data_IF_872004112839
#
_entry.id   IF_872004112839
#
_cell.length_a   1.000
_cell.length_b   1.000
_cell.length_c   1.000
_cell.angle_alpha   90.00
_cell.angle_beta   90.00
_cell.angle_gamma   90.00
#
_symmetry.space_group_name_H-M   'P 1'
#
loop_
_entity.id
_entity.type
_entity.pdbx_description
1 polymer ?
#
# COMPACT_ATOMS: atom_id res chain seq x y z
N UNK A 1 15.62 79.70 16.57
CA UNK A 1 14.54 78.44 16.39
C UNK A 1 15.13 77.48 15.12
N UNK A 2 15.26 76.20 15.82
CA UNK A 2 16.05 75.16 15.42
C UNK A 2 15.09 74.19 14.18
N UNK A 3 15.70 74.17 13.28
CA UNK A 3 14.34 73.13 12.24
C UNK A 3 15.01 71.90 12.61
N UNK A 4 14.16 71.00 13.05
CA UNK A 4 14.27 69.34 13.48
C UNK A 4 13.77 68.61 12.13
N UNK A 5 14.61 68.10 11.50
CA UNK A 5 14.15 67.29 10.32
C UNK A 5 13.46 65.92 11.14
N UNK A 6 12.43 65.39 10.39
CA UNK A 6 12.34 64.30 10.61
C UNK A 6 13.10 62.92 10.05
N UNK A 7 13.22 62.35 10.35
CA UNK A 7 13.66 61.22 9.79
C UNK A 7 12.92 59.96 10.18
N UNK A 8 12.59 59.08 9.31
CA UNK A 8 11.50 57.97 9.01
C UNK A 8 12.55 57.14 8.58
N UNK A 9 13.00 56.27 9.55
CA UNK A 9 13.29 55.13 9.57
C UNK A 9 12.46 53.62 9.15
N UNK A 10 12.42 53.37 8.10
CA UNK A 10 11.68 52.09 7.40
C UNK A 10 12.63 51.10 8.17
N UNK A 11 11.82 50.25 8.99
CA UNK A 11 12.12 49.30 9.60
C UNK A 11 12.02 47.62 8.47
N UNK A 12 12.59 47.45 7.66
CA UNK A 12 12.53 46.27 6.71
C UNK A 12 12.50 44.97 7.55
N UNK A 13 11.39 44.27 8.43
CA UNK A 13 11.49 43.16 8.31
C UNK A 13 11.62 41.90 7.66
N UNK A 14 12.81 41.55 7.37
CA UNK A 14 13.07 41.06 6.78
C UNK A 14 12.68 39.41 7.42
N UNK A 15 11.54 38.55 7.13
CA UNK A 15 11.41 37.11 7.52
C UNK A 15 12.55 36.41 6.90
N UNK A 16 13.74 36.17 7.53
CA UNK A 16 14.64 34.98 7.31
C UNK A 16 13.62 33.70 7.45
N UNK A 17 13.24 33.25 6.53
CA UNK A 17 12.63 31.30 6.39
C UNK A 17 14.22 30.85 6.52
N UNK A 18 14.57 30.87 7.62
CA UNK A 18 15.51 29.89 7.87
C UNK A 18 15.43 28.47 7.93
N UNK A 19 15.39 28.08 6.16
CA UNK A 19 15.71 26.44 6.22
C UNK A 19 16.68 25.45 6.70
N UNK A 20 15.81 24.75 7.62
CA UNK A 20 17.00 23.74 8.15
C UNK A 20 18.12 23.24 7.57
N UNK A 21 19.30 23.28 7.83
CA UNK A 21 19.86 22.40 7.10
C UNK A 21 19.96 20.73 6.81
N UNK A 22 20.40 20.42 6.07
CA UNK A 22 20.36 18.65 5.71
C UNK A 22 20.64 18.08 6.91
N UNK A 23 21.77 18.63 7.63
CA UNK A 23 22.13 17.83 8.47
C UNK A 23 21.42 17.81 9.98
N UNK A 24 20.85 19.11 9.93
CA UNK A 24 19.77 18.96 10.92
C UNK A 24 18.28 18.33 10.83
N UNK A 25 18.23 18.04 9.64
CA UNK A 25 17.14 17.23 9.18
C UNK A 25 17.46 15.58 8.96
N UNK A 26 18.58 15.26 9.06
CA UNK A 26 19.47 14.10 8.98
C UNK A 26 19.76 13.73 10.43
N UNK A 27 19.75 14.64 11.68
CA UNK A 27 19.72 13.97 12.87
C UNK A 27 18.13 14.03 13.68
N UNK A 28 17.02 14.50 13.41
CA UNK A 28 16.04 14.76 13.34
C UNK A 28 15.42 13.67 12.67
N UNK A 29 15.53 13.14 11.36
CA UNK A 29 15.46 11.89 10.93
C UNK A 29 15.95 9.91 11.31
N UNK A 30 17.36 10.67 12.11
CA UNK A 30 17.62 9.36 12.83
C UNK A 30 17.13 9.43 13.94
N UNK A 31 16.73 10.37 15.07
CA UNK A 31 16.04 10.41 16.28
C UNK A 31 14.61 9.64 16.02
N UNK A 32 13.53 10.63 14.72
CA UNK A 32 12.58 10.34 15.25
C UNK A 32 12.45 8.03 14.55
N UNK A 33 13.14 8.30 13.21
CA UNK A 33 13.29 6.67 13.19
C UNK A 33 14.24 5.62 13.57
N UNK A 34 15.02 6.06 14.74
CA UNK A 34 15.44 5.28 15.80
C UNK A 34 16.83 4.03 15.21
N UNK A 35 17.36 5.72 13.61
CA UNK A 35 18.40 5.15 13.19
C UNK A 35 19.48 5.30 13.89
N UNK A 36 20.46 4.33 13.83
CA UNK A 36 22.31 3.63 14.13
C UNK A 36 23.25 3.41 13.03
N UNK A 37 24.17 3.78 12.84
CA UNK A 37 24.99 3.29 12.03
C UNK A 37 26.52 3.21 12.26
N UNK A 38 27.22 2.75 11.29
CA UNK A 38 28.78 2.54 11.75
C UNK A 38 28.95 4.07 10.87
N UNK A 39 30.62 4.53 11.09
CA UNK A 39 30.60 6.12 10.81
C UNK A 39 31.09 5.55 9.05
N UNK A 40 31.45 4.51 8.49
CA UNK A 40 31.71 4.72 7.69
C UNK A 40 29.76 4.63 6.79
N UNK A 41 29.15 3.51 7.41
CA UNK A 41 27.75 3.70 6.39
C UNK A 41 27.11 4.98 7.01
N UNK A 42 27.04 5.57 7.99
CA UNK A 42 26.30 6.78 7.86
C UNK A 42 26.73 7.97 7.05
N UNK A 43 27.83 7.88 6.43
CA UNK A 43 28.42 8.45 5.55
C UNK A 43 27.61 8.39 4.18
N UNK A 44 27.49 7.51 3.58
CA UNK A 44 26.88 6.58 2.60
C UNK A 44 25.23 7.08 3.07
N UNK A 45 24.70 6.76 4.27
CA UNK A 45 22.85 6.35 4.31
C UNK A 45 22.75 8.16 4.54
N UNK A 46 23.40 9.05 4.84
CA UNK A 46 23.44 10.37 4.70
C UNK A 46 23.55 10.89 3.44
N UNK A 47 24.05 10.71 2.66
CA UNK A 47 24.11 10.75 1.00
C UNK A 47 22.59 10.64 0.27
N UNK A 48 22.75 9.07 0.40
CA UNK A 48 20.97 8.62 0.00
C UNK A 48 19.65 9.55 0.65
N UNK A 49 20.03 9.98 2.08
CA UNK A 49 18.79 10.61 2.38
C UNK A 49 19.05 11.94 1.32
N UNK A 50 19.81 12.65 1.14
CA UNK A 50 20.25 14.09 0.99
C UNK A 50 19.62 13.86 -0.26
N UNK A 51 20.34 13.12 -1.46
CA UNK A 51 19.13 12.57 -2.35
C UNK A 51 17.96 12.52 -2.70
N UNK A 52 17.45 11.68 -1.90
CA UNK A 52 16.23 12.04 -1.29
C UNK A 52 15.32 12.53 -1.18
N UNK A 53 15.71 13.43 0.05
CA UNK A 53 15.50 15.32 0.66
C UNK A 53 14.75 15.68 -1.09
N UNK A 54 16.09 15.83 -1.46
CA UNK A 54 15.73 16.60 -3.17
C UNK A 54 14.67 16.14 -3.60
N UNK A 55 14.51 15.01 -4.05
CA UNK A 55 13.14 14.23 -4.69
C UNK A 55 12.16 14.68 -3.81
N UNK A 56 11.73 14.53 -3.07
CA UNK A 56 10.63 14.89 -2.28
C UNK A 56 10.52 16.43 -1.81
N UNK A 57 11.53 17.28 -1.89
CA UNK A 57 11.26 18.49 -2.03
C UNK A 57 10.73 19.31 -3.04
N UNK A 58 11.68 18.78 -4.63
CA UNK A 58 11.10 18.89 -5.66
C UNK A 58 9.92 18.34 -6.50
N UNK A 59 9.48 17.33 -5.66
CA UNK A 59 7.88 16.92 -6.01
C UNK A 59 7.02 17.62 -5.03
N UNK A 60 7.22 18.06 -3.90
CA UNK A 60 6.34 18.82 -3.04
C UNK A 60 5.86 20.05 -3.86
N UNK A 61 6.93 20.91 -4.60
CA UNK A 61 6.88 21.95 -5.16
C UNK A 61 5.85 21.86 -5.91
N UNK A 62 5.24 20.78 -6.79
CA UNK A 62 4.28 20.37 -7.85
C UNK A 62 2.76 20.49 -7.06
N UNK A 63 3.15 19.63 -6.03
CA UNK A 63 2.12 19.59 -5.08
C UNK A 63 1.87 20.96 -4.71
N UNK A 64 2.28 21.45 -4.19
CA UNK A 64 2.07 23.34 -3.63
C UNK A 64 1.70 23.89 -4.91
N UNK A 65 2.01 23.83 -5.77
CA UNK A 65 1.40 24.49 -7.00
C UNK A 65 0.05 23.86 -7.76
N UNK A 66 -0.07 23.09 -7.05
CA UNK A 66 -1.27 22.05 -7.71
C UNK A 66 -1.13 21.29 -9.11
N UNK A 67 -0.09 21.22 -9.55
CA UNK A 67 0.22 19.94 -9.95
C UNK A 67 0.81 18.66 -10.06
N UNK A 68 0.11 18.13 -8.99
CA UNK A 68 0.44 16.99 -8.12
C UNK A 68 -0.99 16.95 -7.24
N UNK A 69 -1.21 15.59 -7.43
CA UNK A 69 -2.60 15.34 -6.38
C UNK A 69 -1.55 14.51 -4.96
N UNK A 70 -0.72 14.30 -5.25
CA UNK A 70 -0.29 13.44 -3.71
C UNK A 70 1.02 14.21 -3.48
N UNK A 71 1.30 14.32 -2.39
CA UNK A 71 2.53 14.66 -1.46
C UNK A 71 3.53 13.46 -1.14
N UNK A 72 5.08 13.75 -0.83
CA UNK A 72 6.14 12.74 -0.43
C UNK A 72 6.57 13.26 0.81
N UNK A 73 7.18 12.53 1.62
CA UNK A 73 7.45 12.94 3.27
C UNK A 73 8.61 12.11 3.44
N UNK A 74 9.19 12.62 4.68
CA UNK A 74 10.49 11.91 5.23
C UNK A 74 10.02 10.56 5.62
N UNK A 75 10.12 9.36 5.30
CA UNK A 75 9.20 8.05 5.67
C UNK A 75 10.70 7.62 6.50
N UNK A 76 10.11 6.03 7.28
CA UNK A 76 11.81 5.45 7.75
C UNK A 76 12.51 4.88 6.60
N UNK A 77 12.19 4.99 5.40
CA UNK A 77 12.64 4.39 4.11
C UNK A 77 13.66 5.82 3.13
N UNK A 78 13.92 6.44 4.01
CA UNK A 78 14.23 7.91 3.29
C UNK A 78 15.85 7.76 3.41
N UNK A 79 16.49 7.03 3.77
CA UNK A 79 18.01 6.23 3.69
C UNK A 79 18.29 5.58 3.05
N UNK A 80 17.25 4.53 2.22
CA UNK A 80 17.23 3.71 1.10
C UNK A 80 17.26 4.33 -0.33
N UNK A 81 18.40 3.40 -1.36
CA UNK A 81 17.84 3.81 -2.54
C UNK A 81 16.59 2.83 -2.81
N UNK A 82 16.22 3.12 -4.12
CA UNK A 82 15.26 2.77 -4.25
C UNK A 82 14.96 0.82 -4.82
N UNK A 83 16.28 0.53 -5.06
CA UNK A 83 17.01 -0.92 -4.97
C UNK A 83 16.88 -1.55 -3.88
N UNK A 84 17.18 -0.27 -2.74
CA UNK A 84 17.49 -1.02 -1.42
C UNK A 84 15.56 -1.37 -0.73
N UNK A 85 15.09 -0.36 -1.64
CA UNK A 85 13.65 -0.28 -0.67
C UNK A 85 12.69 -1.52 -1.63
N UNK A 86 13.28 -1.98 -2.74
CA UNK A 86 12.17 -2.71 -3.60
C UNK A 86 12.61 -4.44 -2.78
N UNK A 87 14.34 -4.33 -2.73
CA UNK A 87 14.91 -5.08 -2.39
C UNK A 87 14.43 -5.58 -0.88
N UNK A 88 14.28 -4.95 0.35
CA UNK A 88 13.77 -4.62 1.53
C UNK A 88 12.01 -5.47 1.44
N UNK A 89 11.48 -5.45 0.86
CA UNK A 89 10.28 -5.82 0.25
C UNK A 89 9.95 -6.84 -0.29
N UNK A 90 11.11 -7.16 -1.11
CA UNK A 90 10.82 -8.36 -2.11
C UNK A 90 10.53 -8.15 -3.41
N UNK A 91 10.20 -7.01 -3.86
CA UNK A 91 9.14 -6.85 -4.73
C UNK A 91 10.04 -7.02 -6.33
N UNK A 92 9.88 -8.17 -7.17
CA UNK A 92 10.23 -8.23 -8.07
C UNK A 92 8.82 -8.15 -8.97
N UNK A 93 9.40 -8.11 -10.44
CA UNK A 93 8.54 -7.82 -11.57
C UNK A 93 7.21 -9.53 -11.26
N UNK A 94 6.14 -9.53 -11.46
CA UNK A 94 5.26 -10.49 -11.16
C UNK A 94 5.31 -10.80 -12.67
N UNK A 95 4.65 -12.22 -13.35
CA UNK A 95 4.17 -12.71 -14.84
C UNK A 95 2.86 -12.83 -13.99
N UNK A 96 1.65 -12.12 -14.13
CA UNK A 96 0.46 -12.09 -14.95
C UNK A 96 0.06 -13.07 -15.62
N UNK A 97 0.10 -14.43 -16.18
CA UNK A 97 -0.69 -15.28 -16.82
C UNK A 97 -2.13 -14.97 -17.32
N UNK A 98 -2.47 -15.19 -18.49
CA UNK A 98 -3.33 -15.11 -19.53
C UNK A 98 -4.84 -15.87 -18.84
N UNK A 99 -4.16 -16.79 -17.35
CA UNK A 99 -5.19 -17.89 -17.58
C UNK A 99 -6.11 -17.09 -16.48
N UNK A 100 -6.09 -15.73 -15.80
CA UNK A 100 -6.71 -14.94 -14.74
C UNK A 100 -8.34 -15.07 -15.69
N UNK A 101 -8.36 -14.99 -17.12
CA UNK A 101 -9.60 -14.28 -17.56
C UNK A 101 -10.67 -15.49 -17.80
N UNK A 102 -10.88 -16.56 -17.25
CA UNK A 102 -11.40 -18.01 -16.94
C UNK A 102 -12.76 -17.84 -16.20
N UNK A 103 -12.86 -16.71 -15.28
CA UNK A 103 -14.05 -16.62 -13.84
C UNK A 103 -14.27 -15.46 -14.10
N UNK A 104 -14.82 -14.48 -15.22
CA UNK A 104 -15.66 -13.06 -15.17
C UNK A 104 -17.07 -13.68 -14.83
N UNK A 105 -17.25 -12.81 -13.25
CA UNK A 105 -18.66 -12.53 -13.33
C UNK A 105 -19.23 -11.55 -13.64
N UNK A 106 -20.28 -11.13 -14.21
CA UNK A 106 -20.80 -9.90 -14.41
C UNK A 106 -21.57 -9.24 -13.18
N UNK A 107 -21.19 -8.23 -12.59
CA UNK A 107 -21.55 -7.95 -11.28
C UNK A 107 -22.13 -7.04 -11.33
N UNK A 108 -23.82 -7.13 -10.50
CA UNK A 108 -25.05 -6.41 -11.38
C UNK A 108 -25.40 -5.76 -9.43
N UNK A 109 -25.70 -4.33 -9.91
CA UNK A 109 -25.93 -3.42 -8.43
C UNK A 109 -25.65 -2.08 -8.64
N UNK A 110 -26.46 -1.37 -8.06
CA UNK A 110 -26.52 -0.27 -7.94
C UNK A 110 -25.10 0.27 -6.91
N UNK A 111 -24.56 1.02 -7.40
CA UNK A 111 -22.65 1.23 -6.66
C UNK A 111 -23.27 3.01 -5.55
N UNK A 112 -22.80 2.86 -4.48
CA UNK A 112 -22.74 3.93 -3.88
C UNK A 112 -21.44 4.79 -4.57
N UNK A 113 -21.86 6.11 -3.93
CA UNK A 113 -20.51 7.24 -4.93
C UNK A 113 -18.99 6.66 -3.88
N UNK A 114 -19.12 6.56 -2.69
CA UNK A 114 -17.89 6.23 -1.94
C UNK A 114 -18.75 5.12 -0.92
N UNK A 115 -16.97 4.36 -0.93
CA UNK A 115 -17.48 2.97 0.44
C UNK A 115 -16.17 2.79 1.04
N UNK A 116 -16.16 2.57 2.29
CA UNK A 116 -15.01 2.59 2.96
C UNK A 116 -14.95 1.14 3.81
N UNK A 117 -14.57 0.01 3.46
CA UNK A 117 -14.91 -0.84 4.57
C UNK A 117 -14.25 -1.16 5.84
N UNK A 118 -13.53 0.37 5.93
CA UNK A 118 -12.51 0.33 7.99
C UNK A 118 -13.68 0.94 8.25
N UNK A 119 -14.94 1.66 8.24
CA UNK A 119 -16.17 2.16 9.38
C UNK A 119 -17.21 0.71 8.96
N UNK A 120 -17.29 0.16 8.03
CA UNK A 120 -18.20 -0.80 7.97
C UNK A 120 -17.66 -2.39 8.89
N UNK A 121 -15.97 -2.01 9.28
CA UNK A 121 -15.48 -3.14 9.97
C UNK A 121 -15.36 -4.20 9.31
N UNK A 122 -15.14 -4.58 8.03
CA UNK A 122 -14.56 -5.47 7.19
C UNK A 122 -13.25 -5.74 6.88
N UNK A 123 -12.47 -4.99 8.02
CA UNK A 123 -10.88 -4.74 7.73
C UNK A 123 -10.05 -4.55 8.83
N UNK A 124 -9.17 -5.60 9.24
CA UNK A 124 -8.26 -5.66 10.13
C UNK A 124 -7.28 -4.75 10.26
N UNK A 125 -6.64 -4.58 11.59
CA UNK A 125 -5.18 -3.58 11.07
C UNK A 125 -4.49 -3.79 10.55
N UNK A 126 -3.70 -2.74 9.65
CA UNK A 126 -2.38 -2.57 9.33
C UNK A 126 -1.68 -3.72 9.79
N UNK A 127 -1.09 -4.71 8.63
CA UNK A 127 0.46 -5.83 9.10
C UNK A 127 1.37 -5.40 8.68
N UNK A 128 2.37 -6.14 8.87
CA UNK A 128 3.94 -5.91 8.51
C UNK A 128 4.44 -6.82 7.80
N UNK A 129 4.87 -7.41 6.37
CA UNK A 129 5.34 -8.19 5.70
C UNK A 129 7.06 -8.36 6.14
N UNK A 130 7.59 -7.27 6.68
CA UNK A 130 8.92 -7.03 6.85
C UNK A 130 9.83 -7.76 5.30
N UNK A 131 10.97 -8.27 5.34
CA UNK A 131 11.68 -8.94 4.53
C UNK A 131 11.31 -10.21 3.64
N UNK A 132 10.45 -10.80 4.07
CA UNK A 132 9.52 -12.34 3.83
C UNK A 132 9.22 -12.04 2.48
N UNK A 133 8.90 -11.11 2.13
CA UNK A 133 7.74 -10.70 0.85
C UNK A 133 6.66 -11.43 0.73
N UNK A 134 5.93 -11.40 1.63
CA UNK A 134 4.86 -12.51 1.79
C UNK A 134 3.62 -11.03 1.00
N UNK A 135 3.44 -10.20 0.57
CA UNK A 135 2.39 -9.14 -0.07
C UNK A 135 1.37 -9.84 -0.70
N UNK A 136 1.38 -11.54 -1.02
CA UNK A 136 0.40 -11.96 -1.76
C UNK A 136 -0.74 -12.54 -0.52
N UNK A 137 0.02 -13.21 0.29
CA UNK A 137 -0.25 -13.61 1.50
C UNK A 137 -1.03 -12.61 2.35
N UNK A 138 -0.43 -11.36 2.02
CA UNK A 138 -1.62 -10.62 3.17
C UNK A 138 -2.74 -10.00 2.24
N UNK A 139 -2.60 -10.18 1.01
CA UNK A 139 -3.54 -9.08 0.01
C UNK A 139 -4.50 -10.51 0.16
N UNK A 140 -4.01 -11.67 -0.11
CA UNK A 140 -5.14 -13.00 0.17
C UNK A 140 -6.07 -13.05 1.36
N UNK A 141 -5.36 -13.08 2.30
CA UNK A 141 -5.86 -13.12 3.87
C UNK A 141 -6.77 -12.03 4.17
N UNK A 142 -6.49 -10.64 3.89
CA UNK A 142 -7.14 -9.12 3.65
C UNK A 142 -8.32 -9.74 3.09
N UNK A 143 -8.40 -10.16 2.22
CA UNK A 143 -9.85 -10.35 1.10
C UNK A 143 -10.60 -11.42 1.69
N UNK A 144 -10.18 -12.60 2.20
CA UNK A 144 -10.83 -13.28 2.96
C UNK A 144 -11.45 -13.03 4.32
N UNK A 145 -10.26 -12.24 4.91
CA UNK A 145 -11.50 -11.51 5.95
C UNK A 145 -12.19 -10.92 6.17
N UNK A 146 -12.54 -9.55 4.96
CA UNK A 146 -13.34 -8.74 4.33
C UNK A 146 -14.67 -9.37 4.06
N UNK A 147 -14.50 -10.81 3.01
CA UNK A 147 -15.55 -11.32 2.56
C UNK A 147 -16.14 -12.45 4.33
N UNK A 148 -15.39 -12.76 4.94
CA UNK A 148 -15.99 -13.43 6.02
C UNK A 148 -16.66 -12.98 6.87
N UNK A 149 -16.37 -10.93 6.97
CA UNK A 149 -16.88 -10.25 7.76
C UNK A 149 -18.48 -10.11 7.70
N UNK A 150 -18.58 -9.81 6.05
CA UNK A 150 -19.66 -9.46 5.24
C UNK A 150 -20.58 -10.48 5.82
N UNK A 151 -20.17 -11.59 5.34
CA UNK A 151 -20.68 -13.08 5.56
C UNK A 151 -21.30 -13.54 6.87
N UNK A 152 -20.64 -13.19 7.78
CA UNK A 152 -20.52 -13.51 9.47
C UNK A 152 -20.93 -12.49 10.29
N UNK A 153 -20.87 -10.98 10.15
CA UNK A 153 -20.21 -10.02 11.30
C UNK A 153 -19.33 -10.56 11.75
N UNK A 154 -18.29 -11.51 11.39
CA UNK A 154 -17.31 -11.86 12.79
C UNK A 154 -15.77 -11.35 11.52
N UNK A 155 -15.24 -10.64 12.04
CA UNK A 155 -13.76 -10.07 11.86
C UNK A 155 -13.19 -10.75 12.59
N UNK A 156 -12.23 -11.97 11.95
CA UNK A 156 -11.21 -12.81 12.29
C UNK A 156 -9.92 -12.53 11.52
N UNK A 157 -8.59 -12.40 12.24
CA UNK A 157 -7.51 -11.79 11.49
C UNK A 157 -6.71 -13.19 11.01
N UNK A 158 -6.42 -13.41 10.12
CA UNK A 158 -6.17 -14.61 9.35
C UNK A 158 -4.40 -14.82 9.40
N UNK A 159 -3.73 -15.88 8.67
CA UNK A 159 -2.52 -16.40 9.34
C UNK A 159 -2.11 -16.12 7.73
N UNK A 160 -1.41 -15.12 7.61
CA UNK A 160 -0.95 -14.91 6.41
C UNK A 160 0.89 -16.23 6.31
N UNK A 161 1.35 -16.18 7.45
CA UNK A 161 2.10 -17.87 7.18
C UNK A 161 1.79 -18.82 7.09
N UNK A 162 0.23 -19.60 7.14
CA UNK A 162 -0.44 -20.83 7.21
C UNK A 162 -0.15 -20.70 5.45
N UNK A 163 -0.54 -19.78 5.33
CA UNK A 163 -0.03 -19.33 3.01
C UNK A 163 1.17 -19.58 2.98
N UNK A 164 1.93 -18.75 3.78
CA UNK A 164 3.24 -18.90 3.16
C UNK A 164 3.96 -20.20 3.02
N UNK A 165 3.69 -20.82 4.18
CA UNK A 165 4.38 -22.67 4.61
C UNK A 165 3.55 -23.40 3.52
N UNK A 166 2.48 -23.24 3.65
CA UNK A 166 1.64 -24.55 3.17
C UNK A 166 1.33 -24.43 1.70
N UNK A 167 1.09 -23.24 0.91
CA UNK A 167 0.74 -23.08 -0.11
C UNK A 167 2.34 -23.22 -1.10
N UNK A 168 2.08 -24.29 -2.13
CA UNK A 168 3.59 -24.94 -2.80
C UNK A 168 3.75 -23.46 -3.44
N UNK A 169 5.70 -23.30 -2.97
CA UNK A 169 6.66 -21.99 -3.74
C UNK A 169 5.86 -21.26 -2.93
N UNK A 170 7.32 -20.13 -3.23
CA UNK A 170 7.41 -18.81 -2.54
C UNK A 170 7.26 -17.34 -2.90
N UNK A 171 6.49 -17.83 -4.46
CA UNK A 171 6.61 -16.59 -5.10
C UNK A 171 5.14 -15.32 -5.36
N UNK A 172 5.45 -14.38 -4.73
CA UNK A 172 3.75 -13.40 -4.57
C UNK A 172 3.60 -12.54 -6.30
N UNK A 173 3.43 -13.53 -6.75
CA UNK A 173 3.07 -13.79 -8.38
C UNK A 173 1.41 -14.16 -8.41
N UNK A 174 0.78 -13.93 -9.36
CA UNK A 174 -0.47 -14.12 -9.79
C UNK A 174 -0.74 -15.46 -9.43
N UNK A 175 0.02 -16.49 -10.20
CA UNK A 175 -0.19 -17.61 -10.07
C UNK A 175 -0.32 -18.12 -8.68
N UNK A 176 0.49 -17.64 -7.89
CA UNK A 176 0.75 -18.10 -6.49
C UNK A 176 -0.58 -17.39 -5.27
N UNK A 177 -1.08 -16.20 -5.59
CA UNK A 177 -2.17 -15.74 -5.19
C UNK A 177 -3.39 -16.73 -5.93
N UNK A 178 -3.69 -17.16 -7.17
CA UNK A 178 -4.55 -18.06 -7.55
C UNK A 178 -4.68 -19.10 -6.19
N UNK A 179 -3.19 -20.04 -6.46
CA UNK A 179 -3.21 -21.23 -5.24
C UNK A 179 -3.59 -21.02 -3.74
N UNK A 180 -3.05 -20.00 -3.53
CA UNK A 180 -3.93 -19.28 -2.20
C UNK A 180 -5.13 -19.11 -2.06
N UNK A 181 -6.05 -18.59 -2.94
CA UNK A 181 -7.16 -18.78 -3.07
C UNK A 181 -7.89 -20.09 -3.25
N UNK A 182 -7.57 -21.01 -3.75
CA UNK A 182 -7.57 -22.12 -4.11
C UNK A 182 -7.31 -22.75 -2.90
N UNK A 183 -6.69 -22.71 -2.16
CA UNK A 183 -6.22 -23.53 -0.70
C UNK A 183 -7.14 -22.87 0.30
N UNK A 184 -7.34 -21.39 0.38
CA UNK A 184 -8.69 -20.83 1.39
C UNK A 184 -9.95 -21.76 0.77
N UNK A 185 -10.35 -22.23 -0.55
CA UNK A 185 -11.11 -22.89 -0.95
C UNK A 185 -11.28 -24.27 -0.64
N UNK A 186 -10.21 -24.39 -0.73
CA UNK A 186 -10.08 -26.46 -0.30
C UNK A 186 -9.97 -26.70 0.98
N UNK A 187 -8.70 -26.13 1.99
CA UNK A 187 -8.66 -26.10 3.28
C UNK A 187 -9.00 -24.81 4.85
N UNK A 188 -9.17 -24.04 3.87
CA UNK A 188 -9.38 -23.12 4.78
C UNK A 188 -8.02 -22.04 5.19
N UNK A 189 -8.09 -21.00 5.81
CA UNK A 189 -6.94 -20.18 6.17
C UNK A 189 -6.57 -20.71 7.99
N UNK A 190 -6.21 -20.56 8.67
CA UNK A 190 -5.84 -20.99 10.45
C UNK A 190 -6.11 -19.06 10.74
N UNK A 191 -6.19 -19.08 11.67
CA UNK A 191 -6.18 -17.28 12.46
C UNK A 191 -4.58 -17.25 12.72
N UNK A 192 -4.48 -16.15 12.64
CA UNK A 192 -2.95 -15.25 13.36
C UNK A 192 -2.48 -16.08 14.61
N UNK A 193 -3.46 -15.80 15.54
CA UNK A 193 -3.31 -16.78 16.81
C UNK A 193 -2.85 -18.17 17.09
N UNK A 194 -3.38 -18.79 16.03
CA UNK A 194 -2.98 -20.48 16.18
C UNK A 194 -1.89 -20.50 14.87
N UNK A 195 -1.50 -19.81 13.73
CA UNK A 195 -0.37 -20.02 13.23
C UNK A 195 0.38 -18.00 13.07
N UNK A 196 0.96 -17.57 14.05
CA UNK A 196 1.73 -16.56 13.80
C UNK A 196 2.09 -16.46 13.11
N UNK A 197 3.09 -14.73 12.43
CA UNK A 197 3.95 -14.65 11.18
C UNK A 197 5.10 -15.11 11.81
N UNK A 198 5.68 -15.32 13.22
CA UNK A 198 7.06 -15.83 13.53
C UNK A 198 7.21 -17.31 13.80
N UNK A 199 6.11 -18.23 13.02
CA UNK A 199 6.12 -19.90 13.59
C UNK A 199 7.60 -20.19 12.18
N UNK A 200 8.10 -21.07 12.23
CA UNK A 200 9.05 -21.91 11.41
C UNK A 200 8.56 -22.03 9.95
N UNK A 201 9.72 -22.58 9.02
CA UNK A 201 9.15 -21.94 7.51
C UNK A 201 8.54 -23.54 7.15
N UNK A 202 7.69 -24.77 8.64
CA UNK A 202 7.42 -25.71 8.03
C UNK A 202 5.88 -25.66 7.90
N UNK A 203 5.31 -25.86 6.72
CA UNK A 203 3.83 -25.96 6.90
C UNK A 203 3.23 -26.83 8.15
N UNK A 204 2.31 -26.44 9.15
CA UNK A 204 1.71 -26.74 9.99
C UNK A 204 0.07 -25.96 10.27
N UNK A 205 -0.24 -26.82 9.30
CA UNK A 205 -1.57 -26.46 8.80
C UNK A 205 -2.27 -27.45 10.01
N UNK A 206 -3.23 -27.25 10.16
CA UNK A 206 -4.42 -27.92 11.50
C UNK A 206 -5.89 -27.45 11.02
N UNK A 207 -6.80 -28.41 10.67
CA UNK A 207 -7.82 -28.22 10.17
C UNK A 207 -8.84 -27.72 11.61
N UNK A 208 -8.67 -28.17 13.21
CA UNK A 208 -9.49 -27.66 13.59
C UNK A 208 -9.11 -26.34 14.32
N UNK A 209 -8.17 -25.61 13.65
CA UNK A 209 -7.78 -24.34 13.78
C UNK A 209 -8.28 -23.38 12.95
N UNK A 210 -8.83 -23.77 11.80
CA UNK A 210 -9.10 -23.34 10.24
C UNK A 210 -10.43 -22.07 11.09
N UNK A 211 -10.12 -20.99 10.63
CA UNK A 211 -10.76 -19.63 10.81
C UNK A 211 -11.69 -18.92 10.10
N UNK A 212 -11.79 -19.07 9.05
CA UNK A 212 -12.15 -18.80 7.59
C UNK A 212 -12.14 -19.62 6.38
N UNK A 213 -12.96 -20.41 5.55
CA UNK A 213 -12.98 -20.85 4.75
C UNK A 213 -14.51 -20.49 3.64
N UNK A 214 -13.45 -20.14 1.95
CA UNK A 214 -14.44 -19.31 0.99
C UNK A 214 -15.10 -20.62 0.77
N UNK A 215 -16.01 -20.02 -0.28
CA UNK A 215 -16.88 -20.69 -1.50
C UNK A 215 -16.33 -21.22 -2.54
N UNK A 216 -16.05 -19.85 -3.23
CA UNK A 216 -14.89 -19.83 -4.44
C UNK A 216 -14.18 -18.02 -4.41
N UNK A 217 -13.68 -18.24 -4.93
CA UNK A 217 -13.21 -16.64 -5.67
C UNK A 217 -13.57 -16.58 -7.32
N UNK A 218 -13.34 -15.31 -7.17
CA UNK A 218 -13.45 -14.78 -8.80
C UNK A 218 -11.91 -13.42 -9.26
N UNK A 219 -11.74 -14.14 -10.45
CA UNK A 219 -10.74 -12.89 -11.03
C UNK A 219 -12.00 -10.91 -11.59
N UNK A 220 -11.36 -10.26 -11.56
CA UNK A 220 -12.53 -9.05 -12.06
C UNK A 220 -11.40 -8.92 -13.57
N UNK A 221 -12.81 -8.75 -14.43
CA UNK A 221 -11.93 -8.38 -15.51
C UNK A 221 -11.14 -7.39 -15.61
N UNK A 222 -9.87 -7.84 -16.74
CA UNK A 222 -8.57 -7.16 -16.69
C UNK A 222 -8.70 -5.66 -17.07
N UNK A 223 -7.97 -4.82 -16.87
CA UNK A 223 -7.90 -3.67 -17.16
C UNK A 223 -9.50 -2.93 -16.87
N UNK A 224 -10.59 -3.17 -16.07
CA UNK A 224 -11.71 -2.44 -16.51
C UNK A 224 -11.91 -2.28 -14.34
N UNK A 225 -11.35 -0.81 -14.62
CA UNK A 225 -11.75 -0.27 -13.27
C UNK A 225 -13.18 -0.09 -12.49
N UNK A 226 -14.11 -0.13 -13.40
CA UNK A 226 -15.35 -0.11 -13.15
C UNK A 226 -15.77 -1.71 -12.75
N UNK A 227 -15.50 -2.69 -13.23
CA UNK A 227 -15.55 -4.11 -12.32
C UNK A 227 -15.01 -4.19 -11.31
N UNK A 228 -14.04 -3.33 -11.00
CA UNK A 228 -13.20 -3.47 -9.82
C UNK A 228 -13.82 -2.80 -8.65
N UNK A 229 -14.70 -1.61 -9.33
CA UNK A 229 -15.85 -0.94 -8.45
C UNK A 229 -16.89 -1.76 -7.76
N UNK A 230 -17.54 -2.43 -8.56
CA UNK A 230 -18.41 -3.12 -8.18
C UNK A 230 -18.02 -4.31 -7.68
N UNK A 231 -16.97 -5.05 -7.48
CA UNK A 231 -16.44 -6.17 -6.81
C UNK A 231 -16.18 -5.41 -5.94
N UNK A 232 -15.79 -4.05 -5.15
CA UNK A 232 -15.44 -3.62 -4.12
C UNK A 232 -16.60 -3.35 -3.02
N UNK A 233 -17.43 -2.72 -3.63
CA UNK A 233 -18.88 -2.32 -3.42
C UNK A 233 -19.72 -3.40 -3.19
N UNK A 234 -19.47 -4.42 -3.29
CA UNK A 234 -21.06 -5.08 -3.47
C UNK A 234 -20.51 -7.05 -3.09
N UNK A 235 -19.21 -7.30 -3.34
CA UNK A 235 -18.48 -8.64 -2.78
C UNK A 235 -17.46 -7.98 -1.48
N UNK A 236 -16.93 -6.72 -1.54
CA UNK A 236 -16.33 -6.57 -0.56
C UNK A 236 -14.30 -6.19 -0.22
N UNK A 237 -13.83 -6.38 0.60
CA UNK A 237 -12.52 -6.10 0.01
C UNK A 237 -11.86 -6.63 -1.16
N UNK A 238 -10.74 -6.02 -2.06
CA UNK A 238 -10.59 -7.04 -2.99
C UNK A 238 -9.10 -6.94 -3.26
N UNK A 239 -8.28 -8.44 -3.39
CA UNK A 239 -7.04 -8.41 -3.51
C UNK A 239 -6.35 -7.93 -5.03
N UNK A 240 -5.79 -7.10 -4.70
CA UNK A 240 -5.01 -6.50 -6.54
C UNK A 240 -3.47 -6.09 -6.38
N UNK A 241 -2.90 -6.69 -7.44
CA UNK A 241 -1.73 -6.48 -7.80
C UNK A 241 -1.25 -5.27 -8.68
N UNK A 242 -0.14 -4.22 -7.99
CA UNK A 242 0.22 -2.80 -8.46
C UNK A 242 1.02 -2.63 -8.62
N UNK A 243 1.54 -1.76 -9.19
CA UNK A 243 3.31 -1.63 -9.82
C UNK A 243 3.77 -0.47 -8.95
N UNK A 244 4.17 -0.95 -7.89
CA UNK A 244 5.18 0.42 -6.93
C UNK A 244 6.19 1.07 -7.80
N UNK A 245 5.99 2.07 -7.58
CA UNK A 245 7.11 3.02 -8.28
C UNK A 245 7.93 3.90 -7.24
N UNK A 246 9.55 4.24 -7.47
CA UNK A 246 10.19 5.19 -6.25
C UNK A 246 9.60 5.77 -5.21
N UNK A 247 8.18 6.41 -6.14
CA UNK A 247 7.62 7.57 -5.19
C UNK A 247 6.75 6.80 -4.03
N UNK A 248 6.47 5.58 -4.16
CA UNK A 248 5.36 4.72 -2.88
C UNK A 248 6.55 4.91 -1.81
N UNK A 249 8.14 4.97 -1.99
CA UNK A 249 8.71 4.66 -1.11
C UNK A 249 8.77 5.98 0.18
N UNK A 250 8.21 6.88 -0.81
CA UNK A 250 8.13 8.31 0.47
C UNK A 250 6.53 9.00 0.48
N UNK A 251 5.59 8.15 -0.26
CA UNK A 251 3.99 8.29 0.07
C UNK A 251 3.95 8.70 1.33
N UNK A 252 3.11 9.64 1.85
CA UNK A 252 2.55 10.58 3.04
C UNK A 252 0.83 10.97 2.76
N UNK A 253 0.68 11.29 1.81
CA UNK A 253 -0.84 11.91 1.82
C UNK A 253 -0.88 12.33 0.10
N UNK A 254 -2.54 12.29 0.20
CA UNK A 254 -3.24 12.84 -0.89
C UNK A 254 -3.30 11.38 -1.92
N UNK A 255 -4.33 11.97 -3.44
CA UNK A 255 -4.45 10.70 -4.40
C UNK A 255 -3.41 10.39 -5.35
N UNK A 256 -2.65 9.45 -4.92
CA UNK A 256 -1.51 8.93 -5.74
C UNK A 256 -1.66 9.01 -7.31
N UNK A 257 -1.37 10.21 -8.21
CA UNK A 257 -1.18 9.51 -9.64
C UNK A 257 -0.16 9.92 -9.88
N UNK A 258 1.27 9.23 -10.12
CA UNK A 258 2.05 9.35 -10.77
C UNK A 258 2.38 8.39 -11.91
N UNK A 259 3.26 9.77 -12.83
CA UNK A 259 3.47 9.56 -14.37
C UNK A 259 4.82 8.24 -14.62
N UNK A 260 5.30 7.88 -13.48
CA UNK A 260 6.22 6.62 -13.71
C UNK A 260 5.31 5.26 -13.14
N UNK A 261 4.23 4.95 -13.37
CA UNK A 261 3.93 3.92 -12.92
C UNK A 261 3.66 2.94 -14.10
N UNK A 262 3.49 2.00 -14.43
CA UNK A 262 3.61 1.01 -15.41
C UNK A 262 3.01 -0.03 -15.14
N UNK A 263 1.45 -0.13 -15.98
CA UNK A 263 0.65 -1.17 -15.63
C UNK A 263 1.20 -2.55 -15.86
N UNK A 264 1.85 -2.95 -17.06
CA UNK A 264 2.98 -4.08 -17.21
C UNK A 264 4.20 -4.30 -16.54
N UNK A 265 4.21 -3.79 -15.21
CA UNK A 265 5.28 -3.82 -14.17
C UNK A 265 4.75 -3.92 -13.13
N UNK A 266 3.41 -4.56 -13.02
CA UNK A 266 3.04 -5.23 -11.80
C UNK A 266 4.39 -5.82 -10.58
N UNK A 267 4.34 -5.67 -9.54
CA UNK A 267 5.26 -6.19 -8.49
C UNK A 267 5.51 -6.27 -7.16
N UNK A 268 3.50 -5.59 -6.91
CA UNK A 268 3.41 -5.51 -5.14
C UNK A 268 2.33 -6.12 -5.23
N UNK A 269 1.43 -6.87 -4.22
CA UNK A 269 0.20 -7.44 -4.12
C UNK A 269 -0.27 -6.30 -2.70
N UNK A 270 -1.64 -5.73 -3.18
CA UNK A 270 -2.05 -4.89 -1.88
C UNK A 270 -4.26 -5.29 -2.36
N UNK A 271 -4.61 -4.72 -0.77
CA UNK A 271 -5.98 -5.00 -1.03
C UNK A 271 -6.78 -3.29 -1.04
N UNK A 272 -7.67 -2.74 -2.13
CA UNK A 272 -8.34 -2.33 -2.14
C UNK A 272 -9.38 -2.47 -1.19
N UNK A 273 -9.80 -1.48 -0.06
CA UNK A 273 -10.83 -1.70 0.86
C UNK A 273 -12.28 -0.92 0.33
N UNK A 274 -12.21 0.17 -0.29
CA UNK A 274 -12.66 1.24 -1.00
C UNK A 274 -12.75 1.82 -1.59
N UNK A 275 -13.28 3.18 -2.07
CA UNK A 275 -13.14 4.16 -3.17
C UNK A 275 -14.10 5.40 -2.59
N UNK A 276 -13.62 6.34 -2.83
CA UNK A 276 -14.94 7.57 -2.99
C UNK A 276 -13.91 8.91 -4.07
N UNK A 277 -14.72 10.09 -3.62
CA UNK A 277 -14.18 11.35 -4.22
C UNK A 277 -13.63 12.07 -3.32
N UNK A 278 -12.76 12.70 -4.11
CA UNK A 278 -12.31 13.97 -2.92
C UNK A 278 -11.60 15.27 -4.08
N UNK A 279 -12.22 16.56 -3.71
CA UNK A 279 -11.92 18.01 -5.12
C UNK A 279 -12.15 17.44 -6.22
N UNK A 280 -12.93 16.61 -6.63
CA UNK A 280 -13.11 16.10 -7.84
C UNK A 280 -12.24 15.15 -7.96
N UNK A 281 -11.64 14.74 -7.61
CA UNK A 281 -10.63 13.27 -7.89
C UNK A 281 -10.94 11.80 -7.42
N UNK A 282 -11.62 10.92 -8.10
CA UNK A 282 -12.23 9.54 -7.38
C UNK A 282 -10.43 9.20 -7.37
N UNK A 283 -11.00 7.98 -6.41
CA UNK A 283 -10.26 7.32 -5.51
C UNK A 283 -10.23 6.36 -5.17
N UNK A 284 -9.03 4.85 -5.31
CA UNK A 284 -9.00 3.56 -4.64
C UNK A 284 -8.63 3.84 -3.23
N UNK A 285 -9.29 3.43 -2.08
CA UNK A 285 -8.44 3.07 -0.56
C UNK A 285 -7.71 2.13 -0.60
N UNK A 286 -6.38 1.73 -0.40
CA UNK A 286 -5.51 0.29 -0.94
C UNK A 286 -5.17 0.39 0.83
N UNK A 287 -5.08 -0.48 0.78
CA UNK A 287 -4.09 -1.11 2.39
C UNK A 287 -2.89 -1.83 2.01
N UNK A 288 -1.97 -1.46 2.48
CA UNK A 288 -0.46 -2.10 2.24
C UNK A 288 -0.38 -2.94 3.45
N UNK A 289 0.83 -3.49 3.04
CA UNK A 289 1.42 -4.52 4.32
C UNK A 289 2.74 -3.79 4.58
N UNK A 290 2.93 -3.03 4.85
CA UNK A 290 4.34 -2.06 5.53
C UNK A 290 4.33 -1.79 6.37
N UNK A 291 3.46 -2.03 7.51
CA UNK A 291 3.01 -1.20 8.65
C UNK A 291 2.16 -0.09 8.62
N UNK A 292 2.18 0.47 9.94
CA UNK A 292 1.53 1.55 10.11
C UNK A 292 2.06 2.93 9.64
N UNK A 293 3.64 2.95 10.01
CA UNK A 293 4.04 4.27 10.08
C UNK A 293 4.47 4.55 8.51
N UNK A 294 4.14 3.82 7.75
CA UNK A 294 3.83 3.77 5.56
C UNK A 294 2.53 4.66 5.39
N UNK A 295 2.67 5.81 4.72
CA UNK A 295 1.54 6.12 3.84
C UNK A 295 0.73 6.75 4.62
N UNK A 296 -0.40 7.16 4.75
CA UNK A 296 -1.61 7.54 5.70
C UNK A 296 -1.95 6.22 6.79
N UNK A 297 -1.19 5.74 7.46
CA UNK A 297 -1.56 4.62 8.79
C UNK A 297 -1.64 3.79 8.13
N UNK A 298 -0.40 3.31 7.45
CA UNK A 298 -0.95 2.06 6.30
C UNK A 298 -1.33 2.04 5.31
N UNK A 299 -1.94 3.09 4.39
CA UNK A 299 -3.04 2.78 3.70
C UNK A 299 -2.17 4.10 2.24
N UNK A 300 -2.90 4.06 1.44
CA UNK A 300 -2.79 4.82 -0.06
C UNK A 300 -3.84 5.38 -0.37
N UNK A 301 -4.11 6.47 -0.96
CA UNK A 301 -5.43 6.82 -1.93
C UNK A 301 -4.73 6.70 -3.26
N UNK A 302 -4.87 5.70 -4.48
CA UNK A 302 -4.65 5.71 -5.59
C UNK A 302 -5.96 5.80 -6.46
N UNK A 303 -5.10 6.62 -7.21
CA UNK A 303 -6.33 7.80 -8.47
C UNK A 303 -6.69 6.55 -9.08
N UNK A 304 -8.39 6.63 -9.41
CA UNK A 304 -9.19 5.65 -9.47
C UNK A 304 -10.11 6.49 -11.24
N UNK A 305 -10.27 5.53 -12.31
CA UNK A 305 -10.71 5.89 -13.25
C UNK A 305 -9.95 7.04 -14.21
N UNK A 306 -7.98 6.40 -14.12
CA UNK A 306 -7.23 7.42 -14.22
C UNK A 306 -6.63 6.42 -14.98
N UNK A 307 -6.81 5.82 -16.47
CA UNK A 307 -6.48 4.85 -17.28
C UNK A 307 -5.38 3.67 -16.48
N UNK A 308 -6.34 2.65 -15.66
CA UNK A 308 -5.52 2.28 -14.95
C UNK A 308 -4.56 2.11 -14.39
N UNK A 309 -4.15 2.88 -13.47
CA UNK A 309 -3.00 3.44 -12.45
C UNK A 309 -2.37 3.04 -11.91
N UNK A 310 -1.36 2.33 -11.62
CA UNK A 310 -0.16 1.67 -11.58
C UNK A 310 -0.97 0.15 -11.78
N UNK A 311 -1.42 -0.01 -13.46
CA UNK A 311 -2.26 -1.20 -12.93
C UNK A 311 -3.43 -1.87 -12.05
N UNK A 312 -3.45 -1.23 -11.31
CA UNK A 312 -5.06 -1.64 -9.94
C UNK A 312 -5.89 -2.62 -10.40
N UNK A 313 -6.25 -2.49 -11.94
CA UNK A 313 -7.24 -3.56 -12.00
C UNK A 313 -7.13 -4.76 -13.12
N UNK A 314 -5.74 -4.70 -13.26
CA UNK A 314 -5.16 -5.64 -14.10
C UNK A 314 -5.14 -7.00 -13.68
N UNK A 315 -4.57 -7.36 -12.16
CA UNK A 315 -4.96 -8.68 -11.52
C UNK A 315 -5.75 -8.49 -10.36
N UNK A 316 -6.96 -8.74 -10.15
CA UNK A 316 -7.62 -8.34 -9.07
C UNK A 316 -8.88 -9.54 -9.44
N UNK A 317 -8.82 -9.84 -7.37
CA UNK A 317 -9.35 -11.12 -7.56
C UNK A 317 -10.41 -10.67 -6.14
N UNK A 318 -11.86 -11.39 -6.26
CA UNK A 318 -12.18 -11.21 -4.60
C UNK A 318 -12.65 -12.44 -4.02
N UNK A 319 -12.66 -12.38 -2.65
CA UNK A 319 -13.63 -14.16 -2.21
C UNK A 319 -15.08 -13.86 -1.98
N UNK A 320 -15.56 -14.95 -1.94
CA UNK A 320 -16.93 -15.43 -1.64
C UNK A 320 -17.05 -16.28 -0.67
N UNK A 321 -17.46 -16.05 0.60
CA UNK A 321 -18.36 -17.28 1.73
C UNK A 321 -19.21 -16.80 1.66
#
# INVERSE_FOLDING_TARGET
MIEMRLVITVYLIIHTVTGFSDKEVWKTFKDTYAKSYTLLEESNRFRIFQDNLHKIQTHNKRFEAGRSSYKLGITEFTDLTSLEFLDKFKLIKFDVSDKESNIQQNIIGDLPDEIDWREKGAVTEVKDQGAIGLCGAFSVTGAVEGSNFISTDTLISLSEKNLADCVETTSCDADWITRAFDYAKDKGIMSEDNYPINSDNTCKYNASTVAAKINSFAYIKRDDELELQKAVALKGPVSVIINVTPNFQFYVSGVFDDENCNPDQLNHSALVVGYGVSNGQYYWIVKNSWGTSWGMNGYILMSRNKNNQCGISRSAVYATI
#
